data_IF_642913578803
#
_entry.id   IF_642913578803
#
_cell.length_a   1.000
_cell.length_b   1.000
_cell.length_c   1.000
_cell.angle_alpha   90.00
_cell.angle_beta   90.00
_cell.angle_gamma   90.00
#
_symmetry.space_group_name_H-M   'P 1'
#
loop_
_entity.id
_entity.type
_entity.pdbx_description
1 polymer ?
#
# COMPACT_ATOMS: atom_id res chain seq x y z
N UNK A 1 -5.00 34.43 -25.55
CA UNK A 1 -5.06 34.41 -24.04
C UNK A 1 -5.73 34.64 -23.67
N UNK A 2 -6.57 33.98 -22.92
CA UNK A 2 -7.22 33.99 -21.86
C UNK A 2 -6.67 34.18 -20.15
N UNK A 3 -6.35 34.91 -19.70
CA UNK A 3 -5.59 34.69 -18.21
C UNK A 3 -6.93 34.36 -17.23
N UNK A 4 -6.96 32.71 -17.13
CA UNK A 4 -8.28 32.69 -15.52
C UNK A 4 -7.35 32.86 -14.78
N UNK A 5 -7.93 34.14 -13.84
CA UNK A 5 -7.40 34.33 -12.64
C UNK A 5 -8.10 33.20 -11.70
N UNK A 6 -7.70 32.46 -11.14
CA UNK A 6 -8.24 31.38 -9.85
C UNK A 6 -7.98 32.20 -8.80
N UNK A 7 -8.90 32.71 -8.09
CA UNK A 7 -9.10 33.08 -7.09
C UNK A 7 -9.15 31.49 -6.01
N UNK A 8 -8.22 31.67 -4.78
CA UNK A 8 -7.74 30.57 -3.78
C UNK A 8 -9.29 30.31 -3.28
N UNK A 9 -10.04 29.34 -3.34
CA UNK A 9 -11.46 28.74 -2.61
C UNK A 9 -10.97 27.93 -1.48
N UNK A 10 -11.28 28.35 -0.39
CA UNK A 10 -11.17 27.70 0.92
C UNK A 10 -11.85 26.63 1.37
N UNK A 11 -11.86 25.47 1.74
CA UNK A 11 -12.94 24.43 2.08
C UNK A 11 -12.95 23.89 3.50
N UNK A 12 -14.39 23.90 4.23
CA UNK A 12 -14.26 23.82 5.35
C UNK A 12 -14.53 22.26 5.56
N UNK A 13 -14.22 22.05 6.55
CA UNK A 13 -14.83 20.33 7.63
C UNK A 13 -14.71 20.58 8.57
N UNK A 14 -16.72 20.10 8.32
CA UNK A 14 -17.38 20.04 10.37
C UNK A 14 -17.44 18.95 10.68
N UNK A 15 -17.06 19.00 11.43
CA UNK A 15 -16.81 17.31 12.54
C UNK A 15 -17.97 17.49 13.86
N UNK A 16 -19.23 17.12 13.79
CA UNK A 16 -19.87 17.70 14.77
C UNK A 16 -20.07 16.04 15.36
N UNK A 17 -19.95 15.55 16.54
CA UNK A 17 -20.20 14.46 17.19
C UNK A 17 -20.88 15.00 18.68
N UNK A 18 -21.79 14.28 18.56
CA UNK A 18 -23.35 14.14 19.03
C UNK A 18 -23.30 13.26 20.20
N UNK A 19 -23.36 13.84 21.50
CA UNK A 19 -23.45 13.04 22.74
C UNK A 19 -25.01 12.23 22.14
N UNK A 20 -25.62 10.83 22.56
CA UNK A 20 -26.50 10.34 23.02
C UNK A 20 -26.96 10.73 24.13
N UNK A 21 -28.32 11.40 24.46
CA UNK A 21 -29.06 11.64 25.59
C UNK A 21 -30.34 10.96 25.08
N UNK A 22 -30.40 9.77 25.94
CA UNK A 22 -31.65 8.81 26.08
C UNK A 22 -32.81 9.49 27.11
N UNK A 23 -33.79 10.00 26.78
CA UNK A 23 -34.99 10.66 27.73
C UNK A 23 -35.89 9.80 27.56
N UNK A 24 -36.44 8.91 28.15
CA UNK A 24 -37.85 8.38 28.68
C UNK A 24 -39.21 9.64 28.60
N UNK A 25 -40.19 8.86 27.83
CA UNK A 25 -41.47 8.74 27.58
C UNK A 25 -42.63 10.21 28.23
N UNK A 26 -42.84 11.22 27.86
CA UNK A 26 -44.32 11.60 28.36
C UNK A 26 -45.61 11.96 27.31
N UNK A 27 -46.10 11.47 27.21
CA UNK A 27 -47.46 11.26 25.79
C UNK A 27 -47.71 12.87 25.96
N UNK A 28 -48.13 14.01 25.03
CA UNK A 28 -48.49 15.55 24.94
C UNK A 28 -48.91 15.46 23.23
N UNK A 29 -50.19 15.59 23.37
CA UNK A 29 -51.43 15.06 21.90
C UNK A 29 -50.68 16.46 21.48
N UNK A 30 -51.08 15.87 19.94
CA UNK A 30 -50.54 16.79 18.91
C UNK A 30 -51.54 17.80 18.79
N UNK A 31 -50.74 19.07 18.47
CA UNK A 31 -51.36 20.48 17.62
C UNK A 31 -50.85 20.06 16.57
N UNK A 32 -51.88 20.65 15.00
CA UNK A 32 -51.20 20.82 14.12
C UNK A 32 -50.17 21.68 13.85
N UNK A 33 -48.81 21.02 13.58
CA UNK A 33 -47.77 21.88 13.38
C UNK A 33 -47.89 22.27 12.08
N UNK A 34 -47.84 23.35 11.65
CA UNK A 34 -47.33 23.87 10.27
C UNK A 34 -46.01 23.46 10.03
N UNK A 35 -45.88 22.57 8.73
CA UNK A 35 -44.82 22.05 8.17
C UNK A 35 -44.10 23.50 7.86
N UNK A 36 -43.27 23.81 8.62
CA UNK A 36 -42.14 24.53 8.42
C UNK A 36 -40.79 23.93 7.16
N UNK A 37 -41.05 24.07 5.94
CA UNK A 37 -40.11 23.79 4.85
C UNK A 37 -38.81 24.40 5.36
N UNK A 38 -38.48 23.89 6.06
CA UNK A 38 -36.62 24.32 6.16
C UNK A 38 -36.31 24.76 5.08
N UNK A 39 -36.24 25.88 4.13
CA UNK A 39 -35.16 26.22 3.19
C UNK A 39 -34.13 26.20 3.51
N UNK A 40 -33.62 24.79 3.06
CA UNK A 40 -31.83 24.65 2.87
C UNK A 40 -31.20 26.17 2.75
N UNK A 41 -31.07 27.31 3.21
CA UNK A 41 -30.26 28.07 2.64
C UNK A 41 -29.19 27.82 2.04
N UNK A 42 -28.43 27.98 0.75
CA UNK A 42 -27.31 27.44 0.11
C UNK A 42 -26.07 28.58 1.26
N UNK A 43 -26.11 29.33 1.97
CA UNK A 43 -25.10 29.52 2.50
C UNK A 43 -25.37 30.22 3.61
N UNK A 44 -24.14 29.72 4.77
CA UNK A 44 -24.53 29.57 6.33
C UNK A 44 -23.50 31.12 6.72
N UNK A 45 -23.50 32.02 7.29
CA UNK A 45 -22.70 32.59 7.82
C UNK A 45 -22.56 32.62 9.55
N UNK A 46 -21.21 31.94 9.62
CA UNK A 46 -20.86 32.12 11.49
C UNK A 46 -19.98 32.83 11.79
N UNK A 47 -20.37 33.07 13.06
CA UNK A 47 -19.38 34.40 13.85
C UNK A 47 -17.68 33.73 14.02
N UNK A 48 -17.18 34.36 14.06
CA UNK A 48 -15.41 33.59 14.44
C UNK A 48 -15.12 33.01 15.57
N UNK A 49 -15.94 33.28 16.54
CA UNK A 49 -16.37 32.86 18.05
C UNK A 49 -16.97 31.12 17.49
N UNK A 50 -18.44 30.85 16.89
CA UNK A 50 -19.06 30.14 16.28
C UNK A 50 -18.00 28.91 15.83
N UNK A 51 -17.10 29.29 14.98
CA UNK A 51 -16.16 28.55 14.26
C UNK A 51 -15.21 28.24 15.11
N UNK A 52 -14.78 29.02 16.13
CA UNK A 52 -13.58 28.14 16.92
C UNK A 52 -14.41 27.18 18.02
N UNK A 53 -15.76 27.78 18.23
CA UNK A 53 -16.50 26.87 19.59
C UNK A 53 -16.65 25.23 18.72
N UNK A 54 -17.29 25.70 17.21
CA UNK A 54 -17.57 24.26 16.35
C UNK A 54 -16.25 23.74 16.22
N UNK A 55 -14.93 24.07 16.31
CA UNK A 55 -13.75 23.64 15.48
C UNK A 55 -13.70 22.75 14.43
N UNK A 56 -14.22 23.81 13.29
CA UNK A 56 -14.39 23.81 11.76
C UNK A 56 -12.80 24.33 11.62
N UNK A 57 -12.57 23.05 10.74
CA UNK A 57 -10.53 23.12 10.23
C UNK A 57 -11.30 23.43 8.70
N UNK A 58 -10.13 24.90 8.18
CA UNK A 58 -10.70 24.58 6.63
C UNK A 58 -9.02 24.54 5.98
N UNK A 59 -9.30 23.81 4.93
CA UNK A 59 -8.58 23.41 4.15
C UNK A 59 -8.05 23.88 2.74
N UNK A 60 -7.14 24.37 2.24
CA UNK A 60 -6.86 25.11 0.67
C UNK A 60 -6.97 24.08 -0.23
N UNK A 61 -8.34 23.69 -1.01
CA UNK A 61 -7.70 23.45 -2.14
C UNK A 61 -7.26 23.34 -3.10
N UNK A 62 -6.61 22.44 -3.48
CA UNK A 62 -5.27 22.01 -4.32
C UNK A 62 -5.34 21.49 -5.65
N UNK A 63 -4.84 22.27 -6.64
CA UNK A 63 -4.59 22.14 -7.83
C UNK A 63 -3.21 21.01 -8.18
N UNK A 64 -3.43 19.72 -8.45
CA UNK A 64 -1.52 19.19 -8.36
C UNK A 64 -1.69 18.15 -9.52
N UNK A 65 -1.32 17.11 -10.09
CA UNK A 65 -0.67 16.69 -11.57
C UNK A 65 -1.25 15.01 -10.67
N UNK A 66 -2.05 14.68 -11.02
CA UNK A 66 -2.26 13.22 -10.49
C UNK A 66 -2.26 12.49 -11.46
N UNK A 67 -2.02 11.29 -11.21
CA UNK A 67 -2.46 10.11 -11.98
C UNK A 67 -3.31 9.35 -11.52
N UNK A 68 -4.45 8.62 -12.55
CA UNK A 68 -5.52 7.89 -11.86
C UNK A 68 -4.79 6.47 -11.71
N UNK A 69 -4.76 5.77 -10.79
CA UNK A 69 -3.79 4.68 -10.22
C UNK A 69 -5.58 3.17 -10.20
N UNK A 70 -4.88 1.91 -10.09
CA UNK A 70 -5.18 0.57 -10.13
C UNK A 70 -4.80 0.03 -8.79
N UNK A 71 -5.53 -0.31 -7.63
CA UNK A 71 -5.01 -0.76 -6.66
C UNK A 71 -5.10 -1.98 -6.31
N UNK A 72 -4.22 -2.77 -6.03
CA UNK A 72 -4.20 -4.12 -5.94
C UNK A 72 -3.35 -4.66 -4.52
N UNK A 73 -4.14 -5.80 -4.24
CA UNK A 73 -3.13 -6.34 -2.69
C UNK A 73 -2.02 -7.24 -3.54
N UNK A 74 -0.71 -6.96 -3.01
CA UNK A 74 0.42 -7.88 -3.28
C UNK A 74 0.97 -8.59 -2.46
N UNK A 75 2.14 -9.24 -2.87
CA UNK A 75 3.02 -9.96 -1.59
C UNK A 75 4.10 -9.61 -2.24
N UNK A 76 5.27 -9.02 -1.57
CA UNK A 76 6.60 -9.46 -1.84
C UNK A 76 7.39 -10.22 -2.08
N UNK A 77 8.00 -11.11 -3.34
CA UNK A 77 9.10 -12.22 -3.31
C UNK A 77 9.86 -11.54 -3.53
N UNK A 78 11.31 -12.19 -3.60
CA UNK A 78 12.62 -12.44 -4.16
C UNK A 78 12.62 -12.36 -5.50
N UNK A 79 13.27 -11.58 -6.50
CA UNK A 79 13.78 -11.99 -7.91
C UNK A 79 14.55 -13.14 -7.68
N UNK A 80 13.74 -14.21 -9.18
CA UNK A 80 14.39 -15.68 -8.39
C UNK A 80 15.85 -15.44 -9.04
N UNK A 81 16.72 -14.80 -9.80
CA UNK A 81 18.23 -14.25 -9.71
C UNK A 81 19.22 -14.52 -8.75
N UNK A 82 18.12 -13.25 -7.26
CA UNK A 82 18.42 -13.31 -6.23
C UNK A 82 18.14 -13.48 -5.15
N UNK A 83 17.55 -15.45 -5.50
CA UNK A 83 17.61 -15.86 -3.97
C UNK A 83 18.17 -17.23 -4.85
N UNK A 84 18.86 -18.04 -3.77
CA UNK A 84 19.70 -19.53 -3.92
C UNK A 84 19.77 -20.15 -2.80
N UNK A 85 19.65 -21.65 -2.71
CA UNK A 85 19.33 -22.57 -2.06
C UNK A 85 21.19 -22.99 -1.82
N UNK A 86 21.59 -23.25 -0.60
CA UNK A 86 22.54 -23.64 -0.45
C UNK A 86 22.87 -25.06 0.04
N UNK A 87 22.86 -25.95 -0.92
CA UNK A 87 23.00 -27.45 -0.82
C UNK A 87 24.34 -28.33 -1.12
N UNK A 88 24.04 -29.56 -0.22
CA UNK A 88 25.41 -30.37 -0.16
C UNK A 88 25.15 -31.49 -1.36
N UNK A 89 26.48 -31.41 -1.95
CA UNK A 89 26.96 -32.86 -3.06
C UNK A 89 27.29 -34.21 -2.66
N UNK A 90 27.49 -34.15 -1.17
CA UNK A 90 27.78 -35.14 -0.36
C UNK A 90 26.79 -35.84 0.92
N UNK A 91 26.72 -36.60 1.30
CA UNK A 91 25.43 -37.37 2.43
C UNK A 91 26.81 -37.36 3.45
N UNK A 92 26.71 -36.75 4.57
CA UNK A 92 27.20 -36.51 6.09
C UNK A 92 26.62 -35.93 6.66
N UNK A 93 27.44 -35.59 8.04
CA UNK A 93 26.66 -34.83 8.95
C UNK A 93 27.09 -33.12 8.99
N UNK A 94 26.24 -32.28 9.56
CA UNK A 94 26.42 -31.11 10.10
C UNK A 94 27.74 -31.25 11.17
N UNK A 95 29.06 -30.43 10.78
CA UNK A 95 29.91 -30.19 11.91
C UNK A 95 30.20 -28.84 12.55
N UNK A 96 29.97 -28.11 11.48
CA UNK A 96 30.08 -26.55 12.25
C UNK A 96 28.80 -25.99 11.50
N UNK A 97 28.02 -24.38 11.88
CA UNK A 97 27.48 -23.63 11.02
C UNK A 97 28.06 -22.14 11.71
N UNK A 98 28.71 -21.49 10.21
CA UNK A 98 29.50 -20.03 10.49
C UNK A 98 28.91 -18.93 10.90
N UNK A 99 27.51 -19.41 10.09
CA UNK A 99 26.42 -17.79 9.81
C UNK A 99 25.45 -18.46 10.90
N UNK A 100 24.63 -16.86 10.99
CA UNK A 100 23.28 -17.14 11.64
C UNK A 100 21.98 -16.50 10.76
N UNK A 101 20.85 -16.96 10.81
CA UNK A 101 19.69 -15.95 9.65
C UNK A 101 19.79 -14.68 10.62
N UNK A 102 19.73 -14.09 9.02
CA UNK A 102 19.48 -12.87 9.16
C UNK A 102 20.74 -11.55 8.93
N UNK A 103 21.88 -13.15 8.96
CA UNK A 103 23.36 -12.52 8.56
C UNK A 103 23.65 -12.13 7.36
N UNK A 104 24.40 -11.40 6.70
CA UNK A 104 24.84 -10.60 5.59
C UNK A 104 26.27 -11.85 5.38
N UNK A 105 26.00 -12.53 4.31
CA UNK A 105 26.81 -13.09 3.31
C UNK A 105 27.21 -12.73 1.97
N UNK A 106 28.80 -13.33 1.65
CA UNK A 106 29.20 -12.66 0.08
C UNK A 106 29.22 -14.56 -0.69
N UNK A 107 29.38 -14.14 -2.01
CA UNK A 107 29.59 -15.40 -2.87
C UNK A 107 30.73 -15.87 -2.08
N UNK A 108 30.65 -17.15 -2.07
CA UNK A 108 31.69 -18.09 -1.58
C UNK A 108 32.27 -18.39 -0.09
N UNK A 109 31.37 -17.41 0.77
CA UNK A 109 31.64 -17.37 2.07
C UNK A 109 31.24 -18.93 2.22
N UNK A 110 31.86 -19.66 3.18
CA UNK A 110 31.99 -20.71 4.22
C UNK A 110 30.54 -20.49 4.83
N UNK A 111 29.27 -21.26 4.39
CA UNK A 111 28.28 -21.26 5.51
C UNK A 111 28.13 -22.13 6.51
N UNK A 112 27.98 -23.20 6.21
CA UNK A 112 28.62 -24.14 7.18
C UNK A 112 29.63 -25.24 6.77
N UNK A 113 29.86 -26.42 7.58
CA UNK A 113 31.10 -27.64 7.41
C UNK A 113 30.41 -28.62 7.54
N UNK A 114 30.45 -29.86 6.52
CA UNK A 114 29.69 -31.35 6.67
C UNK A 114 31.07 -32.05 6.64
N UNK A 115 30.87 -33.23 7.69
CA UNK A 115 31.29 -33.92 7.70
C UNK A 115 31.07 -35.13 6.74
N UNK A 116 31.59 -35.39 5.72
CA UNK A 116 31.37 -37.08 5.18
C UNK A 116 31.28 -37.74 5.78
N UNK A 117 30.35 -39.12 5.15
CA UNK A 117 29.81 -40.76 6.21
C UNK A 117 31.34 -41.10 5.76
N UNK A 118 32.13 -41.23 4.40
CA UNK A 118 33.36 -42.09 4.04
C UNK A 118 34.32 -41.62 5.32
N UNK A 119 34.85 -42.58 5.79
CA UNK A 119 36.39 -42.92 7.02
C UNK A 119 36.74 -42.68 5.96
N UNK A 120 37.94 -41.22 6.48
CA UNK A 120 39.55 -40.71 5.83
C UNK A 120 38.72 -39.24 5.11
N UNK A 121 37.35 -39.25 4.70
CA UNK A 121 37.13 -37.91 3.99
C UNK A 121 37.15 -36.34 4.81
N UNK A 122 37.89 -35.25 3.58
CA UNK A 122 38.29 -34.07 4.48
C UNK A 122 36.58 -33.69 4.44
N UNK A 123 36.60 -32.49 5.80
CA UNK A 123 35.32 -31.93 5.72
C UNK A 123 34.90 -31.05 4.70
N UNK A 124 33.61 -30.69 4.12
CA UNK A 124 33.53 -30.31 3.23
C UNK A 124 32.84 -29.12 3.24
N UNK A 125 33.38 -27.98 3.18
CA UNK A 125 32.64 -26.57 3.49
C UNK A 125 31.72 -26.16 2.59
N UNK A 126 30.34 -25.63 2.41
CA UNK A 126 29.34 -25.37 2.10
C UNK A 126 29.51 -23.43 2.15
N UNK A 127 29.68 -23.29 0.67
CA UNK A 127 29.87 -21.73 -0.09
C UNK A 127 28.20 -21.30 0.21
N UNK A 128 27.88 -19.94 0.17
CA UNK A 128 26.97 -19.26 -0.48
C UNK A 128 27.31 -19.06 -2.61
N UNK A 129 26.19 -19.36 -2.36
CA UNK A 129 26.35 -19.43 -3.85
C UNK A 129 26.00 -17.47 -4.55
N UNK A 130 25.43 -16.88 -3.37
CA UNK A 130 25.11 -15.28 -3.58
C UNK A 130 25.82 -14.43 -2.67
N UNK A 131 25.94 -13.41 -3.29
CA UNK A 131 25.54 -12.40 -2.13
C UNK A 131 24.36 -11.54 -1.53
N UNK A 132 23.98 -11.68 -0.20
CA UNK A 132 22.65 -11.65 0.28
C UNK A 132 22.46 -11.69 1.56
N UNK A 133 21.71 -12.28 2.44
CA UNK A 133 21.60 -12.82 3.75
C UNK A 133 21.04 -13.46 4.08
N UNK A 134 21.25 -14.65 4.99
CA UNK A 134 20.62 -15.53 5.06
C UNK A 134 19.08 -16.33 5.78
N UNK A 135 18.02 -16.00 4.71
CA UNK A 135 16.82 -16.06 4.89
C UNK A 135 16.36 -17.10 5.79
N UNK A 136 16.98 -18.46 5.96
CA UNK A 136 16.48 -19.31 6.29
C UNK A 136 17.30 -20.40 6.51
N UNK A 137 17.78 -21.37 7.60
CA UNK A 137 18.69 -21.95 8.19
C UNK A 137 17.75 -23.48 8.39
N UNK A 138 17.79 -24.60 7.49
CA UNK A 138 17.01 -25.80 7.07
C UNK A 138 17.72 -27.22 8.05
N UNK A 139 18.88 -26.25 8.61
CA UNK A 139 19.92 -27.83 9.38
C UNK A 139 20.35 -26.93 10.41
N UNK A 140 20.19 -28.56 11.62
CA UNK A 140 20.85 -27.83 13.03
C UNK A 140 22.18 -28.80 12.80
N UNK A 141 23.26 -27.90 13.76
CA UNK A 141 24.33 -28.98 13.82
C UNK A 141 24.21 -30.24 14.42
N UNK A 142 25.14 -31.49 14.39
CA UNK A 142 24.84 -32.79 14.29
C UNK A 142 23.77 -33.07 13.07
N UNK A 143 23.20 -32.86 12.61
CA UNK A 143 21.75 -33.10 11.27
C UNK A 143 23.11 -34.09 10.11
N UNK A 144 22.28 -35.07 10.42
CA UNK A 144 22.55 -36.01 9.03
C UNK A 144 22.03 -35.17 7.58
N UNK A 145 22.49 -35.43 6.64
CA UNK A 145 22.30 -34.63 5.41
C UNK A 145 22.33 -35.84 4.35
N UNK A 146 21.76 -35.34 3.32
CA UNK A 146 21.58 -36.50 2.21
C UNK A 146 22.32 -35.38 0.65
N UNK A 147 23.07 -35.98 -0.40
CA UNK A 147 22.96 -34.80 -1.31
C UNK A 147 21.90 -34.65 -1.58
N UNK A 148 22.22 -32.99 -2.17
CA UNK A 148 21.02 -32.20 -2.94
C UNK A 148 19.63 -31.52 -1.58
N UNK A 149 20.16 -32.06 -0.59
CA UNK A 149 19.37 -31.16 0.85
C UNK A 149 19.69 -29.92 0.06
N UNK A 150 18.38 -29.03 0.78
CA UNK A 150 18.31 -27.70 1.11
C UNK A 150 19.03 -27.49 2.37
N UNK A 151 20.00 -26.65 2.97
CA UNK A 151 21.12 -26.59 3.58
C UNK A 151 20.26 -24.97 4.08
N UNK A 152 20.52 -24.59 3.78
CA UNK A 152 20.33 -22.84 3.89
C UNK A 152 20.10 -22.17 2.75
N UNK A 153 18.95 -20.91 2.94
CA UNK A 153 18.28 -20.20 1.77
C UNK A 153 18.96 -18.58 1.94
N UNK A 154 19.59 -18.34 0.68
CA UNK A 154 20.20 -17.04 0.51
C UNK A 154 19.57 -15.73 -0.01
N UNK A 155 19.31 -14.80 0.21
CA UNK A 155 18.59 -13.79 -0.55
C UNK A 155 18.86 -12.70 -0.46
N UNK A 156 18.75 -11.56 -1.97
CA UNK A 156 19.68 -10.42 -1.90
C UNK A 156 17.92 -9.63 -1.92
N UNK A 157 17.31 -8.72 -1.07
CA UNK A 157 16.26 -7.84 -1.12
C UNK A 157 16.46 -6.38 -1.76
N UNK A 158 17.78 -6.00 -2.11
CA UNK A 158 17.92 -4.73 -2.19
C UNK A 158 17.05 -4.62 -3.63
N UNK A 159 16.63 -5.49 -4.19
CA UNK A 159 15.34 -5.30 -5.36
C UNK A 159 14.75 -6.61 -4.79
N UNK A 160 13.37 -6.26 -5.46
CA UNK A 160 12.41 -7.26 -5.23
C UNK A 160 11.01 -7.24 -5.94
N UNK A 161 10.50 -8.34 -6.12
CA UNK A 161 9.27 -8.61 -6.80
C UNK A 161 8.17 -8.70 -6.49
N UNK A 162 7.24 -7.60 -6.76
CA UNK A 162 5.79 -7.43 -5.76
C UNK A 162 4.71 -8.02 -6.78
N UNK A 163 4.16 -8.97 -6.46
CA UNK A 163 3.08 -10.10 -7.32
C UNK A 163 1.95 -9.42 -6.31
N UNK A 164 1.05 -8.07 -7.53
CA UNK A 164 -0.14 -7.99 -7.30
C UNK A 164 -1.04 -8.76 -7.92
N UNK A 165 -2.28 -9.49 -7.34
CA UNK A 165 -3.49 -10.11 -7.29
C UNK A 165 -4.80 -9.16 -7.93
N UNK A 166 -4.72 -8.97 -9.25
CA UNK A 166 -5.78 -8.54 -10.13
C UNK A 166 -7.37 -9.80 -10.44
N UNK A 167 -8.38 -9.19 -10.21
CA UNK A 167 -9.70 -9.71 -10.61
C UNK A 167 -10.06 -9.28 -11.52
N UNK A 168 -11.14 -9.74 -12.60
CA UNK A 168 -11.38 -9.94 -14.01
C UNK A 168 -12.49 -8.53 -14.10
N UNK A 169 -12.08 -7.67 -13.95
CA UNK A 169 -12.44 -6.04 -13.92
C UNK A 169 -11.98 -5.62 -15.14
N UNK A 170 -12.63 -4.29 -15.55
CA UNK A 170 -12.43 -3.67 -16.59
C UNK A 170 -11.18 -3.07 -16.82
N UNK A 171 -10.14 -3.07 -15.54
CA UNK A 171 -9.34 -2.68 -14.74
C UNK A 171 -7.90 -3.48 -15.37
N UNK A 172 -8.32 -4.76 -15.57
CA UNK A 172 -7.41 -5.10 -16.17
C UNK A 172 -6.75 -4.62 -17.85
N UNK A 173 -7.37 -4.15 -18.36
CA UNK A 173 -7.24 -3.89 -19.88
C UNK A 173 -6.24 -2.28 -20.00
N UNK A 174 -6.65 -1.42 -18.43
CA UNK A 174 -5.95 -0.24 -18.46
C UNK A 174 -4.15 -0.54 -17.74
N UNK A 175 -3.80 -1.75 -17.10
CA UNK A 175 -2.68 -1.72 -17.19
C UNK A 175 -1.76 -2.52 -18.16
N UNK A 176 -0.50 -1.88 -18.07
CA UNK A 176 0.65 -1.97 -19.24
C UNK A 176 1.99 -2.31 -18.87
N UNK A 177 2.44 -3.07 -19.45
CA UNK A 177 3.99 -3.51 -18.87
C UNK A 177 4.61 -1.96 -18.70
N UNK A 178 5.29 -1.40 -18.05
CA UNK A 178 6.67 -0.14 -17.74
C UNK A 178 5.95 0.89 -17.36
N UNK A 179 4.60 0.56 -17.00
CA UNK A 179 4.01 1.37 -16.13
C UNK A 179 4.24 1.91 -14.43
N UNK A 180 4.44 3.03 -14.25
CA UNK A 180 5.04 3.20 -13.16
C UNK A 180 3.96 2.99 -11.91
N UNK A 181 4.66 2.43 -10.44
CA UNK A 181 3.98 1.89 -9.54
C UNK A 181 4.68 2.07 -8.57
N UNK A 182 3.42 2.02 -7.30
CA UNK A 182 3.45 2.85 -5.70
C UNK A 182 3.40 1.92 -4.93
N UNK A 183 4.39 1.27 -4.16
CA UNK A 183 4.11 0.24 -2.95
C UNK A 183 4.05 0.87 -1.81
N UNK A 184 2.98 0.72 -0.80
CA UNK A 184 2.75 1.14 0.14
C UNK A 184 1.91 -0.10 1.36
N UNK A 185 2.48 -0.06 2.92
CA UNK A 185 2.31 -0.65 3.72
C UNK A 185 2.74 -0.06 5.08
N UNK A 186 1.57 -0.33 5.78
CA UNK A 186 1.73 0.50 7.06
C UNK A 186 3.20 0.06 7.72
N UNK A 187 3.63 -1.06 7.41
CA UNK A 187 4.80 -1.30 7.83
C UNK A 187 6.35 -0.58 7.65
N UNK A 188 6.49 -0.23 6.35
CA UNK A 188 6.83 0.76 5.56
C UNK A 188 7.51 2.01 6.09
N UNK A 189 6.38 2.50 6.28
CA UNK A 189 6.38 4.27 6.62
C UNK A 189 5.19 4.87 5.92
N UNK A 190 5.26 6.38 6.20
CA UNK A 190 4.24 6.78 5.29
C UNK A 190 5.55 7.05 3.56
N UNK A 191 6.39 6.62 3.28
CA UNK A 191 6.98 7.09 1.60
C UNK A 191 7.06 5.69 1.32
N UNK A 192 5.97 5.69 0.16
CA UNK A 192 6.03 4.83 -0.75
C UNK A 192 7.29 4.18 -1.54
N UNK A 193 7.38 2.95 -1.72
CA UNK A 193 8.59 2.72 -2.75
C UNK A 193 7.72 3.37 -4.31
N UNK A 194 8.86 2.99 -5.25
CA UNK A 194 8.44 3.26 -6.60
C UNK A 194 9.27 1.86 -7.39
N UNK A 195 8.56 1.84 -8.59
CA UNK A 195 8.85 0.59 -9.20
C UNK A 195 8.24 0.73 -10.62
N UNK A 196 8.68 -0.19 -11.59
CA UNK A 196 7.57 -0.54 -12.74
C UNK A 196 6.97 -1.86 -12.85
N UNK A 197 5.80 -1.97 -13.80
CA UNK A 197 4.97 -2.83 -13.84
C UNK A 197 6.26 -3.74 -14.87
N UNK A 198 7.12 -5.33 -14.78
CA UNK A 198 7.45 -5.56 -15.46
C UNK A 198 7.13 -6.41 -16.26
N UNK A 199 6.06 -7.36 -15.92
CA UNK A 199 5.88 -8.72 -16.74
C UNK A 199 4.06 -8.74 -15.85
N UNK A 200 2.70 -9.38 -16.92
CA UNK A 200 1.55 -10.05 -16.62
C UNK A 200 1.55 -11.25 -16.75
N UNK A 201 0.89 -11.77 -16.25
CA UNK A 201 0.48 -13.41 -16.70
C UNK A 201 0.13 -12.61 -17.64
N UNK A 202 0.32 -14.25 -18.56
CA UNK A 202 -1.05 -13.92 -20.29
C UNK A 202 -2.00 -15.01 -20.03
N UNK A 203 -2.28 -15.75 -18.84
CA UNK A 203 -3.86 -15.96 -18.68
C UNK A 203 -4.34 -16.06 -17.20
N UNK A 204 -5.85 -15.83 -17.13
CA UNK A 204 -6.12 -16.04 -15.52
C UNK A 204 -6.50 -17.46 -15.10
N UNK A 205 -5.97 -17.18 -13.68
CA UNK A 205 -5.94 -18.48 -12.80
C UNK A 205 -7.62 -19.16 -12.81
N UNK A 206 -8.04 -20.36 -13.64
CA UNK A 206 -9.57 -20.84 -13.52
C UNK A 206 -10.06 -21.08 -11.90
N UNK A 207 -9.66 -20.86 -11.26
CA UNK A 207 -10.14 -20.99 -9.34
C UNK A 207 -10.39 -19.96 -8.93
N UNK A 208 -9.67 -19.29 -8.76
CA UNK A 208 -10.04 -17.55 -8.06
C UNK A 208 -10.20 -16.29 -9.23
N UNK A 209 -9.98 -16.65 -10.75
CA UNK A 209 -10.84 -15.68 -11.65
C UNK A 209 -9.57 -14.44 -11.27
N UNK A 210 -8.18 -14.87 -11.14
CA UNK A 210 -7.43 -13.67 -11.10
C UNK A 210 -6.05 -13.89 -12.32
N UNK A 211 -5.46 -12.78 -12.20
CA UNK A 211 -4.06 -12.32 -12.94
C UNK A 211 -3.51 -11.64 -12.19
N UNK A 212 -1.93 -12.16 -12.37
CA UNK A 212 -0.95 -11.44 -11.56
C UNK A 212 -0.61 -10.94 -12.62
N UNK A 213 -0.17 -9.72 -11.99
CA UNK A 213 0.76 -8.12 -12.21
C UNK A 213 2.16 -8.12 -11.61
N UNK A 214 3.60 -8.28 -12.17
CA UNK A 214 4.69 -8.40 -11.69
C UNK A 214 4.59 -6.94 -11.43
N UNK A 215 5.83 -6.25 -10.40
CA UNK A 215 6.05 -5.39 -10.36
C UNK A 215 7.78 -5.04 -9.59
N UNK A 216 8.14 -4.78 -10.62
CA UNK A 216 10.22 -4.76 -10.15
C UNK A 216 10.06 -3.39 -9.09
N UNK A 217 10.61 -3.25 -7.89
CA UNK A 217 10.39 -2.48 -6.96
C UNK A 217 12.16 -2.41 -6.27
N UNK A 218 12.72 -1.13 -6.69
CA UNK A 218 13.88 -0.82 -5.79
C UNK A 218 13.56 -0.74 -4.49
N UNK A 219 14.44 -1.27 -3.15
CA UNK A 219 14.26 -1.50 -2.32
C UNK A 219 16.00 -1.28 -1.25
N UNK A 220 16.25 -0.32 -1.50
CA UNK A 220 17.85 0.18 -1.09
C UNK A 220 18.02 -0.11 0.52
N UNK A 221 16.85 0.34 1.16
CA UNK A 221 17.19 0.73 2.08
C UNK A 221 16.24 -0.97 2.76
N UNK A 222 15.98 -1.92 2.45
CA UNK A 222 15.44 -3.11 2.43
C UNK A 222 14.23 -3.26 3.53
N UNK A 223 13.58 -2.38 3.43
CA UNK A 223 12.15 -2.17 4.32
C UNK A 223 11.49 -3.05 3.19
N UNK A 224 11.00 -3.29 2.58
CA UNK A 224 9.97 -4.59 1.77
C UNK A 224 10.92 -6.20 2.14
N UNK A 225 10.25 -6.67 2.98
CA UNK A 225 10.68 -8.41 2.89
C UNK A 225 9.83 -9.52 2.16
N UNK A 226 10.78 -10.46 2.03
CA UNK A 226 9.84 -11.29 1.35
C UNK A 226 8.72 -11.98 2.04
N UNK A 227 7.59 -11.95 1.32
CA UNK A 227 6.12 -12.79 1.83
C UNK A 227 5.28 -11.68 2.67
N UNK A 228 5.87 -10.29 2.20
CA UNK A 228 4.83 -9.13 2.93
C UNK A 228 4.27 -9.13 2.27
N UNK A 229 3.06 -8.22 2.86
CA UNK A 229 1.44 -7.84 2.07
C UNK A 229 1.40 -6.42 2.02
N UNK A 230 1.26 -5.90 0.83
CA UNK A 230 1.51 -4.67 0.40
C UNK A 230 0.36 -4.26 -0.46
N UNK A 231 0.14 -2.70 -0.56
CA UNK A 231 -0.79 -2.43 -1.70
C UNK A 231 0.28 -1.96 -2.52
N UNK A 232 -0.43 -2.49 -3.90
CA UNK A 232 0.38 -2.14 -5.16
C UNK A 232 -0.41 -1.10 -5.74
N UNK A 233 -0.43 0.10 -5.93
CA UNK A 233 -0.69 1.20 -7.15
C UNK A 233 -0.14 1.17 -8.18
N UNK A 234 -0.95 0.98 -9.62
CA UNK A 234 -0.43 1.05 -10.72
C UNK A 234 -0.57 2.69 -11.09
N UNK A 235 -0.01 3.39 -12.01
CA UNK A 235 -0.71 4.60 -12.67
C UNK A 235 -0.94 4.35 -14.21
N UNK A 236 -2.40 4.38 -14.15
CA UNK A 236 -2.98 4.00 -15.44
C UNK A 236 -3.38 5.16 -16.43
N UNK A 237 -2.91 5.46 -16.08
CA UNK A 237 -3.28 7.65 -16.82
C UNK A 237 -1.98 8.48 -16.84
N UNK A 238 -1.78 9.27 -17.65
CA UNK A 238 -0.76 10.23 -17.80
C UNK A 238 -1.18 11.59 -16.15
N UNK A 239 -0.43 12.22 -15.97
CA UNK A 239 -0.98 12.90 -14.69
C UNK A 239 -1.36 14.22 -15.38
N UNK A 240 -2.73 14.14 -14.34
CA UNK A 240 -3.59 15.58 -14.79
C UNK A 240 -3.58 16.78 -13.86
N UNK A 241 -3.93 17.83 -14.05
CA UNK A 241 -3.92 18.90 -12.76
C UNK A 241 -5.10 18.75 -12.55
N UNK A 242 -5.59 17.71 -11.14
CA UNK A 242 -6.90 17.83 -10.65
C UNK A 242 -6.84 18.41 -9.74
N UNK A 243 -8.17 18.89 -9.42
CA UNK A 243 -8.49 19.66 -8.13
C UNK A 243 -9.04 18.29 -6.96
N UNK A 244 -8.14 18.50 -5.79
CA UNK A 244 -8.27 17.76 -4.79
C UNK A 244 -8.63 18.30 -3.24
N UNK A 245 -9.86 17.37 -2.42
CA UNK A 245 -9.65 17.83 -1.31
C UNK A 245 -10.03 16.71 -0.45
N UNK A 246 -9.70 16.77 0.86
CA UNK A 246 -9.73 16.09 1.86
C UNK A 246 -10.92 15.07 1.66
N UNK A 247 -11.01 13.92 1.57
CA UNK A 247 -12.71 12.99 2.09
C UNK A 247 -13.39 13.46 3.21
N UNK A 248 -12.63 13.92 3.87
CA UNK A 248 -14.11 14.24 5.06
C UNK A 248 -14.02 15.50 5.03
N UNK A 249 -14.09 16.49 4.06
CA UNK A 249 -14.64 17.60 3.63
C UNK A 249 -15.80 17.60 2.75
N UNK A 250 -16.01 16.36 2.30
CA UNK A 250 -16.83 16.24 1.51
C UNK A 250 -18.22 15.37 1.80
N UNK A 251 -19.28 16.36 2.23
CA UNK A 251 -20.54 16.26 2.70
C UNK A 251 -21.23 14.97 1.61
N UNK A 252 -22.47 14.71 2.24
CA UNK A 252 -23.38 13.27 1.68
C UNK A 252 -24.94 13.68 2.21
N UNK A 253 -25.43 13.77 1.21
CA UNK A 253 -26.98 14.16 1.74
C UNK A 253 -27.94 13.69 0.74
N UNK A 254 -29.14 12.62 1.10
CA UNK A 254 -30.12 12.35 -0.20
C UNK A 254 -29.42 12.05 -1.32
N UNK A 255 -28.16 11.25 -1.49
CA UNK A 255 -27.55 11.38 -2.86
C UNK A 255 -26.73 12.19 -3.71
N UNK A 256 -26.61 13.27 -3.18
CA UNK A 256 -26.04 14.51 -3.72
C UNK A 256 -25.16 14.86 -2.73
N UNK A 257 -23.71 15.28 -3.37
CA UNK A 257 -22.62 15.30 -2.72
C UNK A 257 -22.25 17.00 -2.91
N UNK A 258 -21.81 17.15 -2.01
CA UNK A 258 -21.07 19.02 -1.81
C UNK A 258 -20.45 18.79 -0.58
N UNK A 259 -19.73 19.90 -0.59
CA UNK A 259 -18.20 20.99 0.32
C UNK A 259 -18.69 21.97 0.54
N UNK A 260 -18.57 22.58 1.93
CA UNK A 260 -18.74 24.09 2.35
C UNK A 260 -17.29 24.47 1.81
N UNK A 261 -17.31 25.71 1.38
CA UNK A 261 -16.83 26.78 0.45
C UNK A 261 -16.84 28.03 1.85
N UNK A 262 -15.80 28.22 2.32
CA UNK A 262 -15.09 29.32 3.00
C UNK A 262 -14.90 30.62 2.47
N UNK A 263 -15.95 31.64 2.82
CA UNK A 263 -15.61 33.37 2.02
C UNK A 263 -15.83 34.56 3.05
N UNK A 264 -14.16 34.46 3.98
CA UNK A 264 -14.53 35.28 5.26
C UNK A 264 -15.63 34.46 6.46
N UNK A 265 -16.62 34.87 6.89
CA UNK A 265 -17.51 34.17 7.36
C UNK A 265 -18.64 33.47 7.19
N UNK A 266 -18.66 33.49 5.40
CA UNK A 266 -19.92 33.21 5.03
C UNK A 266 -19.11 31.51 4.54
N UNK A 267 -19.73 30.46 4.66
CA UNK A 267 -20.06 29.37 4.01
C UNK A 267 -20.77 28.93 3.02
N UNK A 268 -20.49 28.93 1.82
CA UNK A 268 -21.28 28.26 0.43
C UNK A 268 -21.26 26.83 -0.07
N UNK A 269 -22.17 26.27 0.54
CA UNK A 269 -23.23 24.93 0.31
C UNK A 269 -22.34 25.01 -1.37
N UNK A 270 -21.56 24.51 -2.06
CA UNK A 270 -21.70 23.92 -3.15
C UNK A 270 -21.56 22.30 -3.63
N UNK A 271 -22.17 21.85 -4.30
CA UNK A 271 -22.67 20.38 -4.97
C UNK A 271 -21.54 20.12 -5.62
N UNK A 272 -21.02 19.27 -5.75
CA UNK A 272 -19.92 18.32 -6.33
C UNK A 272 -19.97 17.21 -6.81
N UNK A 273 -19.00 17.06 -7.89
CA UNK A 273 -19.59 15.82 -8.84
C UNK A 273 -18.02 14.61 -8.34
N UNK A 274 -17.65 13.94 -7.52
CA UNK A 274 -16.80 13.18 -7.62
C UNK A 274 -16.05 12.43 -8.38
N UNK A 275 -14.46 12.48 -8.65
CA UNK A 275 -13.56 12.28 -9.43
C UNK A 275 -13.13 10.50 -8.38
N UNK A 276 -11.46 10.41 -9.40
CA UNK A 276 -11.37 9.31 -8.60
C UNK A 276 -10.81 9.92 -6.89
N UNK A 277 -10.37 8.53 -6.57
CA UNK A 277 -9.78 8.60 -5.14
C UNK A 277 -8.00 8.80 -5.03
N UNK A 278 -7.69 9.60 -4.13
CA UNK A 278 -6.48 9.77 -4.10
C UNK A 278 -5.85 9.68 -2.57
N UNK A 279 -5.78 8.15 -2.12
CA UNK A 279 -5.17 8.02 -0.66
C UNK A 279 -6.60 8.91 -0.31
N UNK A 280 -6.53 9.77 1.23
CA UNK A 280 -7.02 10.33 2.04
C UNK A 280 -8.02 11.65 1.32
N UNK A 281 -7.72 12.24 -0.11
CA UNK A 281 -7.91 13.02 -1.10
C UNK A 281 -8.60 11.88 -2.11
N UNK A 282 -9.51 13.48 -2.84
CA UNK A 282 -10.98 13.30 -3.56
C UNK A 282 -11.13 13.87 -4.74
#
# INVERSE_FOLDING_TARGET
MRKFLITSTLVAVIGLSMPAFAHEGEDHAAAPGTEETVQVTSNVQLSETAINNLGIQTVKATIAPRATTVDMNGIVEFLPERQAIATSRAAGRVSEIHVKVGEKVTKGQSLLTIQPIFVGSSPVSIPSPLNGYVTKQNVVLGQSVTPEAGLMEIGDSSEVLVRGVMYETPDVAKVQVGQNVSVNSSLIGATPLKGKVQRMDGAYDRGSRTLNVYALVENPDRRLLANMQVVLSIEVSEPADILTVPVKAILGESGEQFVFVRNGNEFERRSVKLGAKFGAER
#
